data_IF_992382512763
#
_entry.id   IF_992382512763
#
_cell.length_a   1.000
_cell.length_b   1.000
_cell.length_c   1.000
_cell.angle_alpha   90.00
_cell.angle_beta   90.00
_cell.angle_gamma   90.00
#
_symmetry.space_group_name_H-M   'P 1'
#
loop_
_entity.id
_entity.type
_entity.pdbx_description
1 polymer ?
#
# COMPACT_ATOMS: atom_id res chain seq x y z
N UNK A 1 9.13 -2.21 -12.66
CA UNK A 1 10.64 -1.89 -11.91
C UNK A 1 11.25 -3.04 -10.88
N UNK A 2 12.42 -3.39 -10.84
CA UNK A 2 12.87 -4.40 -9.64
C UNK A 2 14.18 -3.89 -9.09
N UNK A 3 13.72 -4.43 -7.46
CA UNK A 3 14.87 -3.85 -6.25
C UNK A 3 14.97 -5.32 -5.61
N UNK A 4 16.33 -5.25 -4.97
CA UNK A 4 16.47 -5.77 -3.95
C UNK A 4 16.88 -4.90 -2.44
N UNK A 5 16.41 -5.40 -1.39
CA UNK A 5 16.76 -5.08 0.02
C UNK A 5 16.89 -5.99 0.70
N UNK A 6 18.24 -5.16 1.15
CA UNK A 6 19.02 -5.76 2.50
C UNK A 6 18.67 -5.39 3.76
N UNK A 7 18.67 -3.96 4.02
CA UNK A 7 18.25 -3.06 4.77
C UNK A 7 17.19 -2.09 5.34
N UNK A 8 16.97 -1.69 6.17
CA UNK A 8 16.21 -0.56 6.45
C UNK A 8 16.02 0.72 5.38
N UNK A 9 17.61 1.08 5.53
CA UNK A 9 17.76 2.12 5.00
C UNK A 9 17.13 2.56 3.41
N UNK A 10 17.14 1.15 2.76
CA UNK A 10 17.33 0.93 0.90
C UNK A 10 15.70 1.27 1.15
N UNK A 11 15.09 0.80 1.63
CA UNK A 11 13.77 1.70 1.34
C UNK A 11 13.43 3.01 1.15
N UNK A 12 14.44 3.78 1.56
CA UNK A 12 14.39 4.73 1.48
C UNK A 12 14.01 5.35 -0.26
N UNK A 13 15.75 4.56 -0.73
CA UNK A 13 16.49 4.87 -2.04
C UNK A 13 14.83 4.09 -3.10
N UNK A 14 13.82 3.19 -2.53
CA UNK A 14 12.82 2.72 -3.86
C UNK A 14 12.13 3.74 -3.34
N UNK A 15 11.27 4.14 -2.52
CA UNK A 15 10.55 5.58 -2.28
C UNK A 15 10.82 6.36 -3.21
N UNK A 16 11.98 6.73 -2.96
CA UNK A 16 12.78 7.81 -3.77
C UNK A 16 12.45 8.23 -5.26
N UNK A 17 12.34 6.12 -5.95
CA UNK A 17 12.54 5.82 -7.31
C UNK A 17 11.13 5.94 -7.65
N UNK A 18 9.99 5.65 -6.79
CA UNK A 18 8.89 5.34 -7.38
C UNK A 18 7.71 6.09 -7.12
N UNK A 19 7.80 7.20 -5.68
CA UNK A 19 7.73 8.25 -6.05
C UNK A 19 7.36 9.03 -7.48
N UNK A 20 8.27 9.65 -8.20
CA UNK A 20 8.07 10.05 -9.32
C UNK A 20 7.04 8.99 -10.56
N UNK A 21 6.92 7.92 -10.66
CA UNK A 21 6.54 6.96 -11.26
C UNK A 21 4.94 6.53 -10.62
N UNK A 22 4.61 6.78 -9.59
CA UNK A 22 2.97 6.99 -9.08
C UNK A 22 1.72 7.96 -9.32
N UNK A 23 1.97 7.45 -10.65
CA UNK A 23 0.77 8.28 -11.56
C UNK A 23 -0.59 7.47 -11.66
N UNK A 24 -1.16 6.80 -10.44
CA UNK A 24 -2.55 6.66 -9.97
C UNK A 24 -2.33 6.35 -8.60
N UNK A 25 -3.43 6.73 -8.01
CA UNK A 25 -4.09 6.59 -6.69
C UNK A 25 -4.55 5.59 -6.25
N UNK A 26 -4.32 4.24 -6.87
CA UNK A 26 -4.53 3.11 -6.44
C UNK A 26 -2.92 2.74 -6.45
N UNK A 27 -2.41 1.83 -5.18
CA UNK A 27 -1.29 1.23 -4.73
C UNK A 27 -1.91 -0.09 -4.17
N UNK A 28 -1.36 -1.21 -4.96
CA UNK A 28 -1.75 -2.53 -4.56
C UNK A 28 -0.50 -3.14 -3.58
N UNK A 29 -0.16 -3.65 -2.56
CA UNK A 29 0.64 -3.91 -2.04
C UNK A 29 0.59 -5.40 -1.78
N UNK A 30 1.02 -6.37 -2.31
CA UNK A 30 1.20 -7.62 -2.06
C UNK A 30 2.44 -8.20 -1.65
N UNK A 31 2.52 -9.44 -0.77
CA UNK A 31 3.37 -10.11 -0.10
C UNK A 31 3.03 -11.19 0.86
N UNK A 32 3.88 -11.66 1.36
CA UNK A 32 3.55 -12.81 2.32
C UNK A 32 3.67 -12.30 3.84
N UNK A 33 3.33 -11.99 5.14
CA UNK A 33 3.56 -11.66 6.65
C UNK A 33 4.90 -11.35 6.84
N UNK A 34 4.86 -10.55 7.14
CA UNK A 34 6.60 -9.94 7.58
C UNK A 34 6.69 -9.94 6.21
N UNK A 35 6.74 -9.27 5.00
CA UNK A 35 7.34 -8.78 3.86
C UNK A 35 8.00 -7.68 4.41
N UNK A 36 7.07 -7.33 4.88
CA UNK A 36 7.64 -5.30 5.06
C UNK A 36 6.71 -4.07 4.24
N UNK A 37 5.47 -4.84 3.74
CA UNK A 37 4.03 -3.89 3.34
C UNK A 37 4.21 -2.61 4.01
N UNK A 38 3.42 -2.95 5.23
CA UNK A 38 3.50 -1.70 6.19
C UNK A 38 5.02 -0.52 6.50
N UNK A 39 5.76 -1.61 6.91
CA UNK A 39 7.36 -0.33 6.59
C UNK A 39 7.10 -0.06 5.24
N UNK A 40 7.36 0.03 4.04
CA UNK A 40 7.15 0.45 2.86
C UNK A 40 6.56 1.30 3.14
N UNK A 41 4.78 1.65 3.62
CA UNK A 41 4.06 2.75 3.59
C UNK A 41 4.36 3.53 4.79
N UNK A 42 5.32 3.06 5.63
CA UNK A 42 5.50 4.59 6.62
C UNK A 42 6.65 5.31 6.15
N UNK A 43 7.73 4.75 5.08
CA UNK A 43 8.35 5.67 4.55
C UNK A 43 7.81 6.06 3.14
N UNK A 44 7.00 5.48 2.38
CA UNK A 44 5.74 6.36 1.42
C UNK A 44 5.58 7.37 1.96
N UNK A 45 4.66 7.43 3.23
CA UNK A 45 3.91 8.32 3.60
C UNK A 45 4.57 9.38 4.50
N UNK A 46 5.66 8.92 5.03
CA UNK A 46 6.89 10.10 5.26
C UNK A 46 7.36 10.98 4.28
N UNK A 47 7.89 10.43 3.56
CA UNK A 47 7.77 11.29 2.17
C UNK A 47 6.94 11.47 0.74
N UNK A 48 5.86 11.54 1.34
CA UNK A 48 4.67 12.07 1.27
C UNK A 48 4.22 13.75 1.57
N UNK A 49 4.93 13.60 2.87
CA UNK A 49 4.98 14.67 3.60
C UNK A 49 3.86 14.72 4.35
N UNK A 50 3.25 13.04 5.09
CA UNK A 50 2.58 13.03 6.44
C UNK A 50 3.90 13.26 7.52
N UNK A 51 2.81 13.74 8.37
CA UNK A 51 3.06 13.70 10.12
C UNK A 51 2.34 12.64 10.66
N UNK A 52 1.92 11.99 10.48
CA UNK A 52 0.96 11.11 11.40
C UNK A 52 1.88 9.85 11.37
N UNK A 53 1.22 9.41 12.49
CA UNK A 53 2.28 8.05 13.18
C UNK A 53 1.44 6.80 12.04
N UNK A 54 1.96 5.93 11.35
CA UNK A 54 1.92 5.07 10.70
C UNK A 54 1.99 3.62 11.53
N UNK A 55 0.74 3.08 11.07
CA UNK A 55 1.09 1.74 11.71
C UNK A 55 0.24 0.62 11.30
N UNK A 56 -0.22 -0.37 11.08
CA UNK A 56 -0.85 -1.56 10.73
C UNK A 56 -2.11 -1.48 10.36
N UNK A 57 -2.88 -1.12 10.00
CA UNK A 57 -4.40 -1.38 9.86
C UNK A 57 -4.99 -2.36 10.02
N UNK A 58 -4.67 -3.57 10.28
CA UNK A 58 -4.94 -5.07 10.42
C UNK A 58 -6.32 -5.08 11.64
N UNK A 59 -6.32 -4.14 12.59
CA UNK A 59 -7.98 -4.46 13.39
C UNK A 59 -8.75 -3.13 12.90
N UNK A 60 -8.17 -1.97 12.28
CA UNK A 60 -8.97 -1.44 12.40
C UNK A 60 -9.73 -1.47 10.56
N UNK A 61 -8.83 -2.39 10.03
CA UNK A 61 -9.16 -2.51 8.41
C UNK A 61 -8.27 -1.19 7.36
N UNK A 62 -8.95 -0.09 7.95
CA UNK A 62 -8.48 1.32 7.52
C UNK A 62 -8.39 2.40 8.46
N UNK A 63 -6.89 3.25 8.16
CA UNK A 63 -6.32 4.31 8.46
C UNK A 63 -6.51 4.97 7.43
N UNK A 64 -6.52 6.66 7.78
CA UNK A 64 -6.49 7.53 7.43
C UNK A 64 -4.80 8.35 7.63
N UNK A 65 -4.76 8.92 7.40
CA UNK A 65 -3.26 10.09 6.83
C UNK A 65 -3.58 11.24 5.66
N UNK A 66 -3.16 12.24 7.14
CA UNK A 66 -2.77 13.41 6.13
C UNK A 66 -1.93 14.18 5.70
N UNK A 67 -1.68 14.46 4.20
CA UNK A 67 -0.47 14.61 3.73
C UNK A 67 -0.84 16.25 2.93
N UNK A 68 0.44 17.23 2.43
CA UNK A 68 0.10 17.90 1.63
C UNK A 68 -0.68 17.92 0.33
N UNK A 69 -0.96 16.98 -0.39
CA UNK A 69 -1.64 17.24 -1.57
C UNK A 69 -2.73 16.19 -1.32
N UNK A 70 -3.53 15.76 -0.12
CA UNK A 70 -4.47 15.50 0.17
C UNK A 70 -4.29 14.04 1.12
N UNK A 71 -5.55 13.62 1.31
CA UNK A 71 -5.94 12.03 2.18
C UNK A 71 -5.35 11.11 1.91
N UNK A 72 -4.52 10.49 2.10
CA UNK A 72 -4.33 8.94 1.81
C UNK A 72 -5.10 7.57 2.68
N UNK A 73 -5.41 6.94 2.49
CA UNK A 73 -6.08 5.76 2.78
C UNK A 73 -5.71 4.86 2.78
N UNK A 74 -5.17 3.41 3.71
CA UNK A 74 -4.40 2.62 4.06
C UNK A 74 -5.27 1.46 4.68
N UNK A 75 -5.44 0.60 3.65
CA UNK A 75 -5.80 -0.51 4.15
C UNK A 75 -5.57 -1.96 4.15
N UNK A 76 -5.52 -2.37 4.86
CA UNK A 76 -5.08 -4.07 5.34
C UNK A 76 -6.39 -4.84 5.36
N UNK A 77 -6.31 -5.67 3.90
CA UNK A 77 -7.79 -6.46 3.89
C UNK A 77 -7.54 -8.04 4.17
N UNK A 78 -6.21 -8.38 4.67
CA UNK A 78 -5.59 -9.66 5.35
C UNK A 78 -6.62 -10.36 5.82
N UNK A 79 -7.37 -9.76 6.78
CA UNK A 79 -8.65 -10.48 8.00
C UNK A 79 -9.92 -10.91 7.03
N UNK A 80 -9.90 -9.85 5.93
CA UNK A 80 -11.52 -10.16 4.93
C UNK A 80 -11.69 -10.98 4.16
N UNK A 81 -12.69 -11.86 4.71
CA UNK A 81 -12.97 -13.26 3.94
C UNK A 81 -13.57 -13.39 2.65
N UNK A 82 -14.52 -12.53 2.15
CA UNK A 82 -14.85 -12.00 0.90
C UNK A 82 -15.52 -10.62 0.84
N UNK A 83 -15.73 -10.47 -0.37
CA UNK A 83 -15.86 -9.29 -1.25
C UNK A 83 -16.96 -8.19 -0.19
N UNK A 84 -17.96 -9.33 0.61
CA UNK A 84 -19.03 -8.60 1.04
C UNK A 84 -18.39 -7.58 2.06
N UNK A 85 -17.88 -8.16 2.87
CA UNK A 85 -17.08 -7.52 4.27
C UNK A 85 -16.44 -6.52 3.41
N UNK A 86 -15.96 -6.62 2.34
CA UNK A 86 -15.17 -5.00 1.90
C UNK A 86 -15.53 -3.55 1.27
N UNK A 87 -17.05 -3.96 0.80
CA UNK A 87 -18.24 -3.49 0.39
C UNK A 87 -18.85 -2.97 1.70
N UNK A 88 -18.93 -3.98 2.79
CA UNK A 88 -19.49 -2.39 4.18
C UNK A 88 -18.76 -1.92 5.03
N UNK A 89 -17.17 -1.94 4.49
CA UNK A 89 -16.41 -0.86 4.89
C UNK A 89 -16.86 0.30 3.87
N UNK A 90 -17.23 0.15 3.08
CA UNK A 90 -17.24 1.44 1.88
C UNK A 90 -16.05 1.89 1.17
N UNK A 91 -15.18 1.23 0.68
CA UNK A 91 -13.76 1.09 0.40
C UNK A 91 -14.18 2.00 -1.10
N UNK A 92 -15.40 1.80 -1.48
CA UNK A 92 -15.37 2.78 -3.29
C UNK A 92 -15.48 4.43 -3.09
N UNK A 93 -15.82 4.54 -1.32
CA UNK A 93 -16.29 6.22 -1.56
C UNK A 93 -14.68 6.72 -1.21
N UNK A 94 -13.74 5.84 -0.70
CA UNK A 94 -12.33 6.46 -0.21
C UNK A 94 -11.36 6.19 -1.73
N UNK A 95 -12.16 5.41 -2.61
CA UNK A 95 -11.01 5.33 -3.72
C UNK A 95 -11.16 6.70 -4.54
N UNK A 96 -12.27 6.91 -4.40
CA UNK A 96 -13.13 8.05 -4.99
C UNK A 96 -12.42 9.44 -4.73
N UNK A 97 -11.94 9.84 -3.42
CA UNK A 97 -12.09 10.49 -2.62
C UNK A 97 -9.94 10.86 -2.32
N UNK A 98 -9.77 9.79 -2.50
CA UNK A 98 -7.91 9.64 -2.14
C UNK A 98 -6.95 10.63 -2.58
N UNK A 99 -6.20 10.95 -2.10
CA UNK A 99 -4.80 11.55 -2.94
C UNK A 99 -4.15 10.14 -3.16
N UNK A 100 -3.94 8.94 -2.36
CA UNK A 100 -3.83 7.57 -2.36
C UNK A 100 -4.41 6.84 -1.74
N UNK A 101 -4.90 5.59 -2.09
CA UNK A 101 -5.00 4.27 -1.54
C UNK A 101 -4.27 3.16 -1.47
N UNK A 102 -3.64 2.95 -0.30
CA UNK A 102 -2.68 1.74 -0.18
C UNK A 102 -3.41 0.82 -0.13
N UNK A 103 -3.12 -0.15 -0.61
CA UNK A 103 -4.27 -1.62 -0.33
C UNK A 103 -3.23 -3.17 -0.40
N UNK A 104 -3.10 -2.88 1.27
CA UNK A 104 -2.29 -4.38 1.56
C UNK A 104 -3.20 -5.53 1.35
N UNK A 105 -2.43 -6.88 0.90
CA UNK A 105 -3.35 -7.76 0.49
C UNK A 105 -4.80 -7.73 0.20
N UNK A 106 -4.13 -7.11 -1.53
CA UNK A 106 -5.81 -6.83 -2.35
C UNK A 106 -6.45 -7.92 -2.46
N UNK A 107 -6.56 -9.31 -2.54
CA UNK A 107 -6.70 -10.08 -3.44
C UNK A 107 -7.84 -10.75 -3.23
N UNK A 108 -8.90 -10.57 -1.89
CA UNK A 108 -10.62 -10.01 -1.63
C UNK A 108 -10.84 -8.77 -2.57
N UNK A 109 -10.64 -8.30 -3.39
CA UNK A 109 -11.28 -7.36 -3.93
C UNK A 109 -10.51 -6.45 -5.27
N UNK A 110 -9.20 -7.46 -5.98
CA UNK A 110 -8.62 -7.00 -6.65
C UNK A 110 -9.14 -7.16 -7.99
N UNK A 111 -10.31 -8.26 -8.18
CA UNK A 111 -11.11 -8.31 -9.35
C UNK A 111 -12.01 -7.20 -9.89
N UNK A 112 -12.45 -6.33 -8.40
CA UNK A 112 -13.25 -4.92 -8.22
C UNK A 112 -12.80 -3.89 -8.99
N UNK A 113 -11.22 -3.70 -8.79
CA UNK A 113 -10.68 -2.96 -9.73
C UNK A 113 -10.47 -3.12 -11.32
N UNK A 114 -11.23 -4.01 -12.07
CA UNK A 114 -11.38 -3.77 -13.17
C UNK A 114 -11.60 -2.89 -13.88
N UNK A 115 -10.98 -2.30 -14.90
CA UNK A 115 -11.32 -1.49 -16.05
C UNK A 115 -10.68 0.00 -14.66
N UNK A 116 -10.35 0.10 -13.47
CA UNK A 116 -9.42 1.00 -13.28
C UNK A 116 -7.84 0.93 -12.91
N UNK A 117 -7.10 2.02 -13.16
CA UNK A 117 -5.59 1.65 -13.36
C UNK A 117 -4.95 1.97 -12.02
N UNK A 118 -4.48 0.99 -11.34
CA UNK A 118 -3.71 0.70 -10.60
C UNK A 118 -1.80 0.69 -10.40
N UNK A 119 -1.33 0.89 -9.49
CA UNK A 119 -0.07 -0.12 -9.59
C UNK A 119 0.04 -0.93 -8.12
N UNK A 120 1.10 -2.20 -8.67
CA UNK A 120 1.09 -2.83 -8.01
C UNK A 120 2.73 -3.07 -7.91
N UNK A 121 2.79 -3.15 -6.17
CA UNK A 121 4.24 -3.89 -5.77
C UNK A 121 4.08 -4.89 -4.60
N UNK A 122 4.79 -6.07 -5.25
CA UNK A 122 5.29 -7.22 -5.16
C UNK A 122 5.97 -7.25 -4.17
N UNK A 123 6.27 -7.64 -2.75
CA UNK A 123 7.12 -7.84 -2.03
C UNK A 123 7.96 -9.14 -1.34
N UNK A 124 8.62 -10.42 -1.95
CA UNK A 124 9.09 -11.45 -1.45
C UNK A 124 10.35 -11.59 -0.41
N UNK A 125 9.95 -11.87 0.86
CA UNK A 125 10.94 -12.09 1.93
C UNK A 125 11.64 -13.28 1.55
N UNK A 126 12.65 -13.29 1.59
CA UNK A 126 13.73 -14.56 1.30
C UNK A 126 14.39 -15.13 2.31
N UNK A 127 14.13 -13.83 3.46
CA UNK A 127 14.66 -14.28 5.18
C UNK A 127 16.27 -13.37 4.61
N UNK A 128 16.82 -13.52 3.95
CA UNK A 128 18.04 -12.80 4.16
C UNK A 128 18.01 -11.50 3.37
N UNK A 129 16.90 -11.01 2.80
CA UNK A 129 16.36 -9.90 1.57
C UNK A 129 15.34 -9.78 1.31
N UNK A 130 14.63 -8.97 0.56
CA UNK A 130 13.64 -8.98 0.23
C UNK A 130 13.99 -8.57 -1.27
N UNK A 131 13.04 -8.78 -2.15
CA UNK A 131 12.78 -8.84 -3.37
C UNK A 131 11.68 -8.33 -3.63
N UNK A 132 11.46 -6.67 -4.45
CA UNK A 132 10.41 -6.06 -4.80
C UNK A 132 10.52 -6.00 -6.34
N UNK A 133 9.21 -6.29 -6.64
CA UNK A 133 8.23 -5.80 -8.03
C UNK A 133 7.96 -4.99 -7.79
N UNK A 134 7.32 -3.56 -8.81
CA UNK A 134 6.69 -3.11 -9.00
C UNK A 134 6.17 -2.58 -10.39
N UNK A 135 5.11 -2.65 -10.71
CA UNK A 135 3.93 -2.65 -11.70
C UNK A 135 3.44 -1.35 -12.28
#
# INVERSE_FOLDING_TARGET
>A
MNYIIHTIEDWQEIVDTIIPDLQHNILLLKGNLGAGKTTFTQFLLKNLGSQDEVNSPTYSIVNEYNTPKGKIYHFDLYRLKNIEEVYDIGIEEYLDNAFLCIIEWPEVYEEELYGLKYHTMSIVNTGDKREISFE
#
